data_IF_287440711236
#
_entry.id   IF_287440711236
#
_cell.length_a   1.000
_cell.length_b   1.000
_cell.length_c   1.000
_cell.angle_alpha   90.00
_cell.angle_beta   90.00
_cell.angle_gamma   90.00
#
_symmetry.space_group_name_H-M   'P 1'
#
loop_
_entity.id
_entity.type
_entity.pdbx_description
1 polymer ?
#
# COMPACT_ATOMS: atom_id res chain seq x y z
N UNK A 1 -13.92 -6.83 -27.90
CA UNK A 1 -15.41 -6.79 -27.73
C UNK A 1 -16.46 -7.45 -27.60
N UNK A 2 -16.65 -8.19 -27.49
CA UNK A 2 -17.70 -9.46 -26.74
C UNK A 2 -17.43 -9.51 -24.87
N UNK A 3 -16.39 -9.40 -24.63
CA UNK A 3 -16.17 -9.57 -23.01
C UNK A 3 -16.05 -8.41 -22.81
N UNK A 4 -16.32 -6.91 -23.24
CA UNK A 4 -16.43 -5.61 -22.27
C UNK A 4 -17.98 -4.95 -22.58
N UNK A 5 -18.57 -6.22 -23.16
CA UNK A 5 -20.01 -6.15 -23.64
C UNK A 5 -20.78 -6.48 -21.67
N UNK A 6 -19.76 -7.77 -21.69
CA UNK A 6 -20.45 -8.91 -20.29
C UNK A 6 -20.45 -8.19 -19.57
N UNK A 7 -19.38 -7.32 -19.38
CA UNK A 7 -18.73 -6.88 -17.70
C UNK A 7 -19.74 -5.16 -17.73
N UNK A 8 -20.48 -4.69 -18.99
CA UNK A 8 -21.39 -3.43 -18.64
C UNK A 8 -22.85 -3.89 -18.25
N UNK A 9 -22.79 -5.10 -18.78
CA UNK A 9 -24.25 -5.73 -18.49
C UNK A 9 -24.15 -6.31 -16.90
N UNK A 10 -23.58 -6.69 -16.53
CA UNK A 10 -22.89 -7.20 -15.14
C UNK A 10 -22.94 -6.00 -14.46
N UNK A 11 -22.48 -4.67 -14.69
CA UNK A 11 -22.44 -3.36 -13.83
C UNK A 11 -24.27 -2.87 -14.00
N UNK A 12 -24.98 -2.76 -14.83
CA UNK A 12 -26.25 -2.23 -14.91
C UNK A 12 -27.48 -3.39 -14.38
N UNK A 13 -26.91 -4.32 -13.87
CA UNK A 13 -28.13 -5.36 -13.14
C UNK A 13 -27.79 -5.00 -11.95
N UNK A 14 -26.95 -4.78 -11.47
CA UNK A 14 -26.52 -4.28 -9.65
C UNK A 14 -27.56 -3.02 -9.58
N UNK A 15 -27.83 -2.12 -10.20
CA UNK A 15 -28.01 -0.46 -10.29
C UNK A 15 -29.77 -0.66 -9.67
N UNK A 16 -30.74 -1.76 -10.32
CA UNK A 16 -32.13 -1.82 -10.35
C UNK A 16 -32.90 -1.91 -9.12
N UNK A 17 -32.27 -2.16 -7.90
CA UNK A 17 -32.92 -2.28 -6.59
C UNK A 17 -33.03 -1.22 -5.88
N UNK A 18 -33.72 -0.34 -6.00
CA UNK A 18 -34.33 0.83 -5.31
C UNK A 18 -35.77 1.39 -5.89
N UNK A 19 -36.70 0.53 -5.48
CA UNK A 19 -38.37 1.04 -5.73
C UNK A 19 -38.52 0.99 -4.44
N UNK A 20 -38.61 2.35 -3.93
CA UNK A 20 -39.24 2.21 -2.46
C UNK A 20 -40.53 2.55 -2.46
N UNK A 21 -41.25 1.05 -1.99
CA UNK A 21 -42.73 1.50 -1.53
C UNK A 21 -43.04 2.26 -0.17
N UNK A 22 -43.88 3.03 0.07
CA UNK A 22 -44.41 3.99 1.51
C UNK A 22 -44.45 2.90 2.39
N UNK A 23 -43.98 3.35 4.08
CA UNK A 23 -44.33 2.65 5.10
C UNK A 23 -45.61 2.89 5.68
N UNK A 24 -45.86 1.47 6.21
CA UNK A 24 -47.65 2.32 6.72
C UNK A 24 -46.64 2.82 8.53
N UNK A 25 -47.47 3.53 8.82
CA UNK A 25 -47.04 4.24 9.97
C UNK A 25 -47.04 4.11 11.55
N UNK A 26 -46.47 3.22 12.30
CA UNK A 26 -46.94 2.42 13.67
C UNK A 26 -47.63 3.38 14.11
N UNK A 27 -48.31 3.46 14.79
CA UNK A 27 -49.04 3.86 15.96
C UNK A 27 -48.61 3.27 17.17
N UNK A 28 -47.77 3.39 18.04
CA UNK A 28 -47.36 3.12 19.57
C UNK A 28 -48.36 3.31 20.27
N UNK A 29 -48.99 1.67 20.38
CA UNK A 29 -50.59 2.31 21.71
C UNK A 29 -49.90 2.15 22.95
N UNK A 30 -50.07 3.36 23.77
CA UNK A 30 -49.62 3.46 25.23
C UNK A 30 -49.96 2.16 26.39
N UNK A 31 -50.71 1.38 26.36
CA UNK A 31 -51.60 0.25 26.82
C UNK A 31 -50.82 -0.66 27.41
N UNK A 32 -49.34 -0.90 26.13
CA UNK A 32 -48.83 -2.10 26.37
C UNK A 32 -47.50 -1.84 27.24
N UNK A 33 -46.92 -0.23 27.22
CA UNK A 33 -45.81 0.13 28.17
C UNK A 33 -46.25 -0.22 29.24
N UNK A 34 -47.56 0.50 29.88
CA UNK A 34 -47.04 0.59 31.65
C UNK A 34 -47.14 -0.97 31.59
N UNK A 35 -47.55 -2.09 31.63
CA UNK A 35 -47.94 -3.59 31.62
C UNK A 35 -46.20 -4.16 32.07
N UNK A 36 -45.66 -3.17 31.37
CA UNK A 36 -44.00 -4.16 31.08
C UNK A 36 -42.80 -3.06 31.76
N UNK A 37 -43.27 -1.66 32.32
CA UNK A 37 -42.95 -0.90 33.38
C UNK A 37 -43.09 -1.87 34.75
N UNK A 38 -44.35 -2.14 34.90
CA UNK A 38 -44.63 -2.70 36.18
C UNK A 38 -43.77 -4.11 36.35
N UNK A 39 -43.48 -4.85 35.37
CA UNK A 39 -43.03 -6.27 35.32
C UNK A 39 -41.15 -5.74 36.01
N UNK A 40 -40.72 -5.15 34.99
CA UNK A 40 -39.32 -4.28 35.40
C UNK A 40 -39.24 -3.92 36.73
N UNK A 41 -40.31 -2.96 37.10
CA UNK A 41 -40.28 -2.97 38.09
C UNK A 41 -39.68 -4.06 40.13
N UNK A 42 -40.62 -4.97 39.65
CA UNK A 42 -40.48 -6.51 40.40
C UNK A 42 -39.11 -6.57 40.19
N UNK A 43 -38.85 -7.28 38.38
CA UNK A 43 -37.17 -7.82 38.41
C UNK A 43 -36.43 -6.70 39.18
N UNK A 44 -36.41 -5.57 38.92
CA UNK A 44 -35.26 -4.41 39.41
C UNK A 44 -35.50 -4.49 41.37
N UNK A 45 -36.11 -4.78 41.44
CA UNK A 45 -36.84 -4.99 43.07
C UNK A 45 -35.95 -6.93 43.41
N UNK A 46 -35.99 -7.59 42.88
CA UNK A 46 -35.62 -8.94 42.95
C UNK A 46 -34.14 -8.94 42.18
N UNK A 47 -33.18 -8.12 41.55
CA UNK A 47 -32.21 -8.40 41.60
C UNK A 47 -30.91 -7.44 42.00
N UNK A 48 -31.81 -6.04 42.14
CA UNK A 48 -30.80 -5.56 42.72
C UNK A 48 -31.44 -4.90 44.45
N UNK A 49 -32.49 -5.25 44.71
CA UNK A 49 -33.32 -4.94 46.13
C UNK A 49 -33.59 -3.48 46.20
N UNK A 50 -34.11 -2.85 44.96
CA UNK A 50 -34.50 -1.12 44.91
C UNK A 50 -35.89 -1.01 45.00
N UNK A 51 -35.88 -0.31 46.59
CA UNK A 51 -37.36 0.26 46.77
C UNK A 51 -37.75 1.11 46.55
N UNK A 52 -38.79 1.85 46.64
CA UNK A 52 -39.48 3.15 46.56
C UNK A 52 -39.18 3.89 47.65
N UNK A 53 -38.98 3.54 48.68
CA UNK A 53 -38.65 3.61 49.97
C UNK A 53 -36.95 3.80 50.30
N UNK A 54 -36.41 3.65 49.29
CA UNK A 54 -35.10 3.42 49.62
C UNK A 54 -34.76 5.01 49.11
N UNK A 55 -33.26 5.74 49.70
CA UNK A 55 -33.05 6.95 49.71
C UNK A 55 -32.03 7.17 48.27
N UNK A 56 -32.47 8.39 47.75
CA UNK A 56 -31.26 8.25 46.53
C UNK A 56 -29.92 8.03 46.75
N UNK A 57 -29.44 8.48 47.59
CA UNK A 57 -28.05 8.29 48.05
C UNK A 57 -27.94 6.53 48.18
N UNK A 58 -28.55 6.20 48.72
CA UNK A 58 -28.67 4.30 48.99
C UNK A 58 -28.75 3.68 47.20
N UNK A 59 -29.51 4.42 46.83
CA UNK A 59 -30.06 3.90 45.17
C UNK A 59 -29.09 3.84 44.43
N UNK A 60 -27.59 5.18 44.69
CA UNK A 60 -26.34 5.41 43.88
C UNK A 60 -25.39 4.39 44.41
N UNK A 61 -25.43 4.19 45.96
CA UNK A 61 -24.42 2.99 46.27
C UNK A 61 -24.47 1.84 45.96
N UNK A 62 -26.08 1.58 45.71
CA UNK A 62 -26.50 -0.10 45.50
C UNK A 62 -25.83 -0.59 43.63
N UNK A 63 -26.56 0.96 42.70
CA UNK A 63 -26.05 1.09 41.58
C UNK A 63 -24.12 1.38 41.27
N UNK A 64 -23.50 1.83 41.86
CA UNK A 64 -22.32 2.06 41.81
C UNK A 64 -21.77 3.46 41.31
N UNK A 65 -22.61 4.24 41.17
CA UNK A 65 -22.64 5.33 40.49
C UNK A 65 -21.51 6.44 41.23
N UNK A 66 -20.63 6.84 40.96
CA UNK A 66 -19.56 7.70 41.16
C UNK A 66 -19.99 9.00 40.88
N UNK A 67 -20.76 9.67 40.64
CA UNK A 67 -21.15 10.74 39.77
C UNK A 67 -22.59 10.74 40.59
N UNK A 68 -22.92 11.66 41.71
CA UNK A 68 -24.52 12.28 42.12
C UNK A 68 -24.74 13.49 41.31
N UNK A 69 -24.10 14.20 40.70
CA UNK A 69 -25.12 15.39 40.40
C UNK A 69 -25.39 14.83 38.62
N UNK A 70 -24.48 14.26 37.83
CA UNK A 70 -25.04 13.65 36.64
C UNK A 70 -25.88 12.84 37.04
N UNK A 71 -26.61 12.11 37.87
CA UNK A 71 -27.77 10.97 38.70
C UNK A 71 -28.99 12.37 38.34
N UNK A 72 -28.77 13.03 39.72
CA UNK A 72 -29.55 14.21 39.44
C UNK A 72 -30.42 14.88 38.43
N UNK A 73 -29.41 14.87 37.64
CA UNK A 73 -29.88 15.82 36.09
C UNK A 73 -30.32 14.97 35.32
N UNK A 74 -29.79 13.50 34.87
CA UNK A 74 -31.00 12.80 34.27
C UNK A 74 -31.83 12.19 35.10
N UNK A 75 -32.38 12.26 36.32
CA UNK A 75 -33.48 12.48 37.09
C UNK A 75 -34.31 13.64 37.18
N UNK A 76 -33.76 14.54 36.14
CA UNK A 76 -34.74 15.87 35.98
C UNK A 76 -34.91 16.69 37.71
N UNK A 77 -33.64 16.74 38.50
CA UNK A 77 -34.06 16.98 39.57
C UNK A 77 -32.43 18.21 39.92
N UNK A 78 -32.66 19.11 40.99
CA UNK A 78 -31.42 20.32 40.82
C UNK A 78 -29.93 19.28 41.62
N UNK A 79 -28.80 19.41 40.73
CA UNK A 79 -27.87 19.21 40.90
C UNK A 79 -27.20 19.53 42.27
N UNK A 80 -27.22 20.92 42.62
CA UNK A 80 -26.53 21.51 43.56
C UNK A 80 -27.33 21.16 45.25
N UNK A 81 -28.43 20.53 45.14
CA UNK A 81 -29.22 20.75 46.15
C UNK A 81 -28.92 19.14 47.17
N UNK A 82 -28.45 19.17 48.36
CA UNK A 82 -27.43 18.18 48.79
C UNK A 82 -28.70 17.27 49.84
N UNK A 83 -29.98 18.50 50.00
CA UNK A 83 -31.17 17.66 51.06
C UNK A 83 -32.16 16.57 49.93
N UNK A 84 -31.65 16.79 48.33
CA UNK A 84 -32.21 15.33 47.59
C UNK A 84 -31.97 14.37 47.82
N UNK A 85 -30.63 14.11 48.63
CA UNK A 85 -29.80 12.70 48.40
C UNK A 85 -30.51 12.24 49.71
N UNK A 86 -30.95 12.06 50.84
CA UNK A 86 -31.07 11.74 52.07
C UNK A 86 -33.33 11.40 51.76
N UNK A 87 -33.85 12.13 50.41
CA UNK A 87 -35.05 11.90 50.15
C UNK A 87 -35.38 10.49 49.67
N UNK A 88 -36.30 9.87 50.16
CA UNK A 88 -36.84 8.70 49.02
C UNK A 88 -37.21 8.89 47.84
N UNK A 89 -37.35 7.82 47.21
CA UNK A 89 -37.38 7.74 45.64
C UNK A 89 -38.95 8.18 45.31
N UNK A 90 -39.78 7.47 46.60
CA UNK A 90 -41.51 7.77 46.44
C UNK A 90 -41.32 9.39 46.92
N UNK A 91 -40.71 10.23 47.86
CA UNK A 91 -40.84 11.50 47.87
C UNK A 91 -40.65 12.56 46.82
N UNK A 92 -39.52 12.15 45.56
CA UNK A 92 -38.70 12.63 44.65
C UNK A 92 -40.16 12.41 43.63
N UNK A 93 -40.63 11.17 43.59
CA UNK A 93 -41.85 10.67 42.72
C UNK A 93 -40.90 9.88 41.34
N UNK A 94 -39.52 9.35 42.01
CA UNK A 94 -38.81 8.76 41.02
C UNK A 94 -39.51 7.24 40.79
N UNK A 95 -39.45 6.19 39.97
CA UNK A 95 -39.38 4.94 40.09
C UNK A 95 -38.27 4.33 39.89
N UNK A 96 -38.24 3.14 40.61
CA UNK A 96 -36.99 2.35 40.58
C UNK A 96 -36.65 2.25 39.46
N UNK A 97 -37.57 1.73 38.74
CA UNK A 97 -36.81 1.99 37.13
C UNK A 97 -36.12 2.89 36.17
N UNK A 98 -36.74 4.18 36.58
CA UNK A 98 -35.92 5.61 36.19
C UNK A 98 -34.84 5.65 36.84
N UNK A 99 -34.85 5.26 37.86
CA UNK A 99 -33.48 5.29 38.70
C UNK A 99 -32.38 4.66 37.81
N UNK A 100 -32.90 3.22 37.25
CA UNK A 100 -31.84 2.16 36.95
C UNK A 100 -31.78 2.52 35.32
N UNK A 101 -32.15 3.26 35.03
CA UNK A 101 -32.41 3.86 33.31
C UNK A 101 -31.49 5.00 33.16
N UNK A 102 -31.49 5.83 34.49
CA UNK A 102 -30.14 6.92 35.20
C UNK A 102 -28.98 6.23 35.25
N UNK A 103 -28.78 4.91 35.92
CA UNK A 103 -27.35 4.88 36.31
C UNK A 103 -27.18 3.87 34.87
N UNK A 104 -27.60 3.42 33.75
CA UNK A 104 -27.02 2.45 32.51
C UNK A 104 -26.63 3.99 31.61
N UNK A 105 -27.36 5.02 31.72
CA UNK A 105 -27.31 6.19 30.68
C UNK A 105 -25.94 6.69 31.57
N UNK A 106 -25.18 6.81 32.80
CA UNK A 106 -24.04 7.00 33.31
C UNK A 106 -22.92 6.00 32.73
N UNK A 107 -23.38 4.76 33.41
CA UNK A 107 -22.27 3.57 33.44
C UNK A 107 -21.66 3.67 31.58
N UNK A 108 -22.95 3.93 30.73
CA UNK A 108 -22.52 3.27 29.46
C UNK A 108 -22.90 4.39 28.29
N UNK A 109 -23.46 5.57 28.99
CA UNK A 109 -24.17 6.40 27.81
C UNK A 109 -25.22 6.48 27.32
N UNK A 110 -25.90 5.29 27.30
CA UNK A 110 -27.19 4.58 26.88
C UNK A 110 -27.69 4.11 27.54
N UNK A 111 -29.81 3.71 27.65
CA UNK A 111 -30.21 3.12 28.10
C UNK A 111 -31.40 1.66 27.18
N UNK A 112 -32.02 0.89 27.60
CA UNK A 112 -32.88 0.20 27.43
C UNK A 112 -33.37 0.43 26.35
N UNK A 113 -34.17 1.53 26.73
CA UNK A 113 -34.83 2.44 26.03
C UNK A 113 -34.59 3.36 24.79
N UNK A 114 -33.04 3.10 24.58
CA UNK A 114 -32.18 4.12 23.22
C UNK A 114 -32.50 3.34 21.94
N UNK A 115 -32.67 3.63 20.96
CA UNK A 115 -32.55 3.00 20.10
C UNK A 115 -31.40 2.61 19.23
N UNK A 116 -30.98 1.48 18.57
CA UNK A 116 -29.86 0.70 18.22
C UNK A 116 -28.98 1.86 17.05
N UNK A 117 -29.83 2.96 16.76
CA UNK A 117 -28.27 3.38 16.13
C UNK A 117 -28.65 4.76 16.97
N UNK A 118 -28.62 5.03 17.63
CA UNK A 118 -28.09 6.22 19.04
C UNK A 118 -27.20 5.09 19.86
N UNK A 119 -27.78 3.74 19.86
CA UNK A 119 -26.74 3.45 20.72
C UNK A 119 -24.87 2.97 19.66
N UNK A 120 -25.10 2.70 18.65
CA UNK A 120 -24.26 2.76 17.41
C UNK A 120 -23.37 3.94 17.40
N UNK A 121 -23.93 5.33 17.20
CA UNK A 121 -23.41 6.79 17.65
C UNK A 121 -22.99 6.78 18.87
N UNK A 122 -23.29 6.10 20.38
CA UNK A 122 -22.52 6.31 21.35
C UNK A 122 -21.18 5.41 21.29
N UNK A 123 -21.80 4.04 20.65
CA UNK A 123 -20.28 3.65 20.75
C UNK A 123 -19.11 3.56 19.25
N UNK A 124 -19.43 4.63 18.29
CA UNK A 124 -18.91 4.66 17.32
C UNK A 124 -18.29 3.51 16.73
N UNK A 125 -19.60 2.90 16.32
CA UNK A 125 -19.49 1.44 15.68
C UNK A 125 -20.59 1.59 14.82
N UNK A 126 -19.90 1.29 13.04
CA UNK A 126 -21.17 1.21 12.29
C UNK A 126 -22.02 -0.06 12.48
N UNK A 127 -23.35 0.66 12.26
CA UNK A 127 -24.82 -0.04 12.18
C UNK A 127 -24.61 -1.31 11.99
N UNK A 128 -23.90 -1.65 10.59
CA UNK A 128 -24.20 -2.63 10.01
C UNK A 128 -23.55 -3.85 10.60
N UNK A 129 -21.98 -3.40 11.67
CA UNK A 129 -20.91 -4.32 11.68
C UNK A 129 -21.76 -4.66 13.53
N UNK A 130 -22.02 -3.72 14.21
CA UNK A 130 -22.67 -3.96 15.52
C UNK A 130 -23.57 -4.98 15.19
N UNK A 131 -24.69 -4.68 14.17
CA UNK A 131 -25.69 -5.71 13.60
C UNK A 131 -24.53 -7.36 13.65
N UNK A 132 -23.80 -6.75 12.75
CA UNK A 132 -23.58 -8.04 12.52
C UNK A 132 -22.58 -8.97 13.56
N UNK A 133 -21.88 -8.55 14.71
CA UNK A 133 -21.83 -9.02 15.80
C UNK A 133 -22.63 -9.16 17.19
N UNK A 134 -23.66 -8.42 16.78
CA UNK A 134 -24.92 -8.89 17.69
C UNK A 134 -25.68 -10.70 17.32
N UNK A 135 -25.54 -10.72 15.99
CA UNK A 135 -26.01 -11.79 15.68
C UNK A 135 -27.29 -12.13 15.13
N UNK A 136 -28.20 -13.42 15.32
CA UNK A 136 -29.51 -13.62 15.00
C UNK A 136 -29.90 -12.97 16.31
N UNK A 137 -31.46 -12.17 16.76
CA UNK A 137 -32.23 -12.42 15.53
C UNK A 137 -32.25 -10.95 14.68
N UNK A 138 -30.81 -10.26 14.94
CA UNK A 138 -31.21 -9.43 14.36
C UNK A 138 -30.27 -9.11 12.99
N UNK A 139 -31.40 -9.31 11.77
CA UNK A 139 -30.66 -9.38 10.13
C UNK A 139 -29.94 -8.12 9.82
N UNK A 140 -28.47 -8.21 9.43
CA UNK A 140 -27.48 -6.76 9.44
C UNK A 140 -28.04 -6.12 8.11
N UNK A 141 -29.21 -6.34 7.28
CA UNK A 141 -29.63 -6.06 5.52
C UNK A 141 -30.50 -5.32 5.90
N UNK A 142 -31.17 -5.84 6.92
CA UNK A 142 -32.90 -4.81 7.64
C UNK A 142 -32.71 -3.73 7.88
N UNK A 143 -33.60 -2.78 7.90
CA UNK A 143 -33.76 -1.61 8.64
C UNK A 143 -35.04 -1.84 10.25
N UNK A 144 -35.91 -2.77 9.77
CA UNK A 144 -36.93 -2.81 10.86
C UNK A 144 -36.30 -2.82 11.92
N UNK A 145 -35.28 -3.15 12.51
CA UNK A 145 -34.86 -3.54 13.47
C UNK A 145 -34.29 -1.82 14.12
N UNK A 146 -33.55 -1.05 13.31
CA UNK A 146 -32.87 0.16 13.77
C UNK A 146 -33.31 1.37 14.45
N UNK A 147 -35.00 1.19 14.34
CA UNK A 147 -35.72 2.66 15.36
C UNK A 147 -36.37 1.42 16.20
N UNK A 148 -35.95 0.61 16.89
CA UNK A 148 -36.75 -0.34 18.08
C UNK A 148 -35.19 0.04 18.77
N UNK A 149 -36.27 0.09 20.29
CA UNK A 149 -35.62 0.28 21.50
C UNK A 149 -34.64 -1.47 21.94
N UNK A 150 -33.57 -1.07 22.51
CA UNK A 150 -32.78 -2.50 22.35
C UNK A 150 -33.65 -3.10 23.78
N UNK A 151 -34.79 -2.88 24.42
CA UNK A 151 -35.90 -3.32 25.32
C UNK A 151 -36.55 -4.40 24.66
N UNK A 152 -36.55 -3.89 23.21
CA UNK A 152 -37.45 -4.79 22.62
C UNK A 152 -36.99 -5.63 21.88
N UNK A 153 -36.04 -5.80 21.72
CA UNK A 153 -34.65 -6.62 21.09
C UNK A 153 -34.22 -7.32 22.36
N UNK A 154 -34.62 -7.46 23.14
CA UNK A 154 -34.23 -8.16 24.57
C UNK A 154 -32.57 -8.30 24.50
N UNK A 155 -31.87 -6.75 24.65
CA UNK A 155 -30.49 -6.45 24.57
C UNK A 155 -30.29 -5.71 25.62
N UNK A 156 -29.11 -6.52 26.33
CA UNK A 156 -28.69 -5.92 27.85
C UNK A 156 -27.74 -4.56 26.99
N UNK A 157 -27.40 -3.51 28.01
CA UNK A 157 -26.54 -2.42 27.80
C UNK A 157 -24.72 -3.19 27.82
N UNK A 158 -25.07 -4.29 28.68
CA UNK A 158 -23.81 -5.35 28.97
C UNK A 158 -23.80 -5.62 27.70
N UNK A 159 -24.13 -6.46 27.07
CA UNK A 159 -23.79 -6.95 26.16
C UNK A 159 -23.16 -6.22 24.88
N UNK A 160 -23.78 -5.14 24.85
CA UNK A 160 -23.40 -4.01 23.70
C UNK A 160 -22.07 -3.73 24.37
N UNK A 161 -22.11 -3.55 25.59
CA UNK A 161 -19.91 -3.52 25.81
C UNK A 161 -18.97 -4.55 25.51
N UNK A 162 -19.96 -5.87 26.11
CA UNK A 162 -18.78 -6.95 25.30
C UNK A 162 -18.51 -6.98 23.58
N UNK A 163 -19.66 -6.72 22.93
CA UNK A 163 -19.51 -6.69 21.30
C UNK A 163 -18.71 -5.61 21.48
N UNK A 164 -18.33 -4.09 21.84
CA UNK A 164 -18.02 -2.80 21.65
C UNK A 164 -16.04 -3.61 21.84
N UNK A 165 -15.81 -3.95 23.02
CA UNK A 165 -14.47 -4.76 23.17
C UNK A 165 -14.43 -5.94 22.41
N UNK A 166 -14.98 -6.27 21.70
CA UNK A 166 -14.85 -7.51 20.96
C UNK A 166 -14.41 -6.62 19.38
N UNK A 167 -15.04 -5.62 19.12
CA UNK A 167 -14.93 -5.18 17.72
C UNK A 167 -13.63 -4.38 17.77
N UNK A 168 -13.40 -3.86 19.55
CA UNK A 168 -12.02 -3.07 19.64
C UNK A 168 -10.84 -4.07 19.36
N UNK A 169 -10.80 -5.16 19.75
CA UNK A 169 -9.76 -6.48 19.96
C UNK A 169 -9.71 -6.44 17.97
N UNK A 170 -10.98 -6.68 17.65
CA UNK A 170 -10.94 -7.29 16.14
C UNK A 170 -10.28 -6.37 14.82
N UNK A 171 -10.47 -4.67 15.92
CA UNK A 171 -10.25 -3.76 14.79
C UNK A 171 -8.29 -3.58 14.53
N UNK A 172 -7.43 -4.20 15.29
CA UNK A 172 -6.40 -3.74 15.21
C UNK A 172 -5.89 -4.74 14.32
N UNK A 173 -5.82 -6.48 14.55
CA UNK A 173 -5.26 -7.20 13.20
C UNK A 173 -6.58 -7.54 11.66
N UNK A 174 -7.46 -6.38 11.95
CA UNK A 174 -8.17 -5.80 10.55
C UNK A 174 -7.40 -4.98 9.59
N UNK A 175 -7.11 -4.22 10.48
CA UNK A 175 -6.02 -3.30 9.48
C UNK A 175 -4.85 -3.63 9.14
N UNK A 176 -4.22 -4.22 10.16
CA UNK A 176 -2.80 -4.82 9.09
C UNK A 176 -2.80 -5.54 8.39
N UNK A 177 -4.07 -7.03 8.88
CA UNK A 177 -4.28 -7.84 7.71
C UNK A 177 -4.44 -6.99 6.15
N UNK A 178 -5.09 -5.94 6.02
CA UNK A 178 -5.39 -5.40 4.72
C UNK A 178 -4.24 -4.76 4.66
N UNK A 179 -3.70 -4.06 5.50
CA UNK A 179 -2.36 -3.26 4.74
C UNK A 179 -1.40 -4.21 4.64
N UNK A 180 -0.97 -5.24 5.15
CA UNK A 180 -0.29 -6.58 4.20
C UNK A 180 -0.69 -7.03 3.40
N UNK A 181 -2.10 -7.12 2.98
CA UNK A 181 -2.67 -8.02 1.55
C UNK A 181 -2.25 -7.10 0.36
N UNK A 182 -2.46 -5.24 1.09
CA UNK A 182 -2.38 -4.17 0.01
C UNK A 182 -0.65 -4.31 0.04
N UNK A 183 0.00 -4.41 0.38
CA UNK A 183 1.31 -4.74 0.49
C UNK A 183 1.92 -5.68 -0.85
N UNK A 184 1.36 -6.76 -0.64
CA UNK A 184 1.82 -7.81 -1.17
C UNK A 184 1.36 -7.90 -2.73
N UNK A 185 -0.09 -7.16 -2.83
CA UNK A 185 -0.46 -6.79 -4.09
C UNK A 185 0.35 -5.92 -4.78
N UNK A 186 1.35 -5.10 -4.55
CA UNK A 186 1.87 -3.84 -4.89
C UNK A 186 3.19 -4.43 -4.97
N UNK A 187 3.77 -5.48 -4.68
CA UNK A 187 5.04 -5.98 -4.33
C UNK A 187 4.87 -7.03 -5.54
N UNK A 188 4.26 -7.56 -5.85
CA UNK A 188 3.52 -8.80 -6.48
C UNK A 188 3.61 -8.33 -8.24
N UNK A 189 2.95 -7.11 -8.32
CA UNK A 189 3.32 -6.36 -9.08
C UNK A 189 4.76 -5.90 -9.72
N UNK A 190 4.81 -5.13 -8.46
CA UNK A 190 6.56 -4.72 -9.45
C UNK A 190 7.24 -6.05 -9.46
N UNK A 191 7.04 -7.13 -8.95
CA UNK A 191 8.02 -8.39 -9.26
C UNK A 191 7.93 -8.68 -10.48
N UNK A 192 6.33 -8.92 -10.82
CA UNK A 192 6.47 -9.67 -12.71
C UNK A 192 6.26 -7.99 -13.57
N UNK A 193 6.43 -6.95 -13.15
CA UNK A 193 6.82 -5.92 -13.81
C UNK A 193 8.42 -6.14 -13.98
N UNK A 194 8.94 -6.20 -12.91
CA UNK A 194 10.71 -6.17 -12.97
C UNK A 194 10.83 -7.67 -14.03
N UNK A 195 10.12 -9.25 -13.67
CA UNK A 195 10.72 -10.14 -14.47
C UNK A 195 10.25 -9.33 -15.87
N UNK A 196 9.19 -8.97 -16.51
CA UNK A 196 8.93 -8.56 -18.05
C UNK A 196 9.96 -7.67 -18.80
N UNK A 197 10.67 -6.97 -17.84
CA UNK A 197 11.80 -5.89 -17.88
C UNK A 197 12.71 -6.85 -18.18
N UNK A 198 13.08 -7.51 -17.37
CA UNK A 198 13.95 -8.48 -17.49
C UNK A 198 14.09 -9.32 -18.28
N UNK A 199 12.97 -9.98 -19.27
CA UNK A 199 12.97 -10.85 -20.64
C UNK A 199 13.11 -9.51 -21.67
N UNK A 200 12.89 -8.73 -21.75
CA UNK A 200 12.72 -8.13 -22.87
C UNK A 200 14.01 -7.50 -23.15
N UNK A 201 14.92 -6.88 -22.29
CA UNK A 201 15.93 -6.53 -21.96
C UNK A 201 17.33 -8.49 -22.12
N UNK A 202 16.85 -9.13 -21.71
CA UNK A 202 17.81 -10.28 -22.36
C UNK A 202 17.40 -10.97 -23.95
N UNK A 203 15.77 -10.52 -24.32
CA UNK A 203 15.76 -10.38 -25.79
C UNK A 203 15.98 -9.53 -26.70
N UNK A 204 16.22 -8.53 -26.38
CA UNK A 204 17.30 -7.11 -26.68
C UNK A 204 18.61 -6.96 -26.99
N UNK A 205 19.50 -8.32 -25.71
CA UNK A 205 20.99 -8.45 -25.94
C UNK A 205 21.47 -8.00 -26.99
N UNK A 206 21.82 -7.01 -27.70
CA UNK A 206 22.56 -6.97 -28.69
C UNK A 206 23.68 -8.58 -28.76
N UNK A 207 23.63 -9.22 -29.78
CA UNK A 207 24.74 -10.56 -30.45
C UNK A 207 26.41 -9.45 -30.17
N UNK A 208 26.96 -9.95 -28.95
CA UNK A 208 28.34 -9.80 -28.56
C UNK A 208 29.32 -10.47 -30.26
N UNK A 209 29.47 -8.73 -30.65
CA UNK A 209 30.11 -8.92 -31.79
C UNK A 209 31.44 -9.81 -31.47
N UNK A 210 31.62 -11.36 -32.10
CA UNK A 210 32.70 -11.83 -32.34
C UNK A 210 33.93 -10.96 -32.52
N UNK A 211 35.11 -11.01 -31.71
CA UNK A 211 36.45 -10.27 -32.24
C UNK A 211 36.69 -10.58 -33.73
N UNK A 212 37.13 -9.34 -34.71
CA UNK A 212 36.89 -10.19 -35.97
C UNK A 212 38.62 -11.04 -35.93
N UNK A 213 38.53 -12.07 -35.66
CA UNK A 213 40.11 -12.69 -35.69
C UNK A 213 40.03 -13.23 -37.32
N UNK A 214 40.87 -12.22 -37.97
CA UNK A 214 41.46 -12.64 -39.22
C UNK A 214 43.03 -14.03 -39.32
N UNK A 215 41.79 -15.12 -39.65
CA UNK A 215 42.50 -16.05 -39.73
C UNK A 215 43.05 -16.39 -40.94
N UNK A 216 44.44 -16.67 -41.38
CA UNK A 216 45.41 -16.34 -42.60
C UNK A 216 45.93 -17.76 -43.00
N UNK A 217 45.86 -18.48 -43.51
CA UNK A 217 46.55 -19.86 -44.02
C UNK A 217 48.19 -19.51 -44.20
N UNK A 218 48.66 -20.60 -43.80
CA UNK A 218 50.34 -20.63 -43.99
C UNK A 218 50.74 -20.43 -45.70
N UNK A 219 49.75 -20.81 -46.94
CA UNK A 219 49.60 -20.15 -47.80
C UNK A 219 49.54 -18.84 -48.28
N UNK A 220 48.56 -17.83 -47.61
CA UNK A 220 48.34 -16.55 -47.49
C UNK A 220 47.06 -16.44 -48.05
N UNK A 221 46.53 -17.42 -48.06
CA UNK A 221 45.10 -17.18 -48.45
C UNK A 221 44.05 -16.98 -47.20
N UNK A 222 42.79 -16.21 -46.89
CA UNK A 222 42.53 -15.55 -46.37
C UNK A 222 41.46 -16.83 -45.96
N UNK A 223 41.24 -17.89 -44.46
CA UNK A 223 39.78 -18.88 -44.56
C UNK A 223 39.02 -18.35 -43.93
N UNK A 224 38.69 -16.67 -42.72
CA UNK A 224 37.84 -16.63 -42.40
C UNK A 224 37.71 -15.06 -42.19
N UNK A 225 36.76 -14.17 -43.15
CA UNK A 225 37.01 -12.83 -42.61
C UNK A 225 35.76 -12.77 -41.97
N UNK A 226 35.47 -11.16 -41.61
CA UNK A 226 33.84 -10.64 -40.94
C UNK A 226 33.36 -10.06 -42.27
N UNK A 227 31.99 -10.50 -42.68
CA UNK A 227 30.82 -10.55 -43.26
C UNK A 227 30.48 -9.05 -43.73
N UNK A 228 31.25 -8.33 -43.41
CA UNK A 228 31.34 -6.39 -44.30
C UNK A 228 32.28 -6.48 -45.20
N UNK A 229 33.11 -7.12 -45.10
CA UNK A 229 35.35 -6.69 -45.81
C UNK A 229 35.37 -7.45 -46.67
N UNK A 230 35.43 -6.99 -47.98
CA UNK A 230 35.34 -7.93 -49.11
C UNK A 230 37.11 -8.03 -49.15
N UNK A 231 37.30 -9.45 -49.61
CA UNK A 231 38.99 -9.78 -49.67
C UNK A 231 39.66 -8.82 -50.68
N UNK A 232 39.17 -7.92 -51.47
CA UNK A 232 39.74 -7.03 -52.08
C UNK A 232 40.48 -5.52 -50.98
N UNK A 233 39.69 -5.04 -50.35
CA UNK A 233 39.77 -4.39 -48.94
C UNK A 233 41.03 -4.94 -48.66
N UNK A 234 41.47 -5.91 -48.24
CA UNK A 234 41.85 -6.86 -47.52
C UNK A 234 43.72 -6.89 -48.14
N UNK A 235 43.14 -7.40 -49.50
CA UNK A 235 44.94 -7.26 -50.16
C UNK A 235 45.07 -5.86 -50.50
N UNK A 236 43.91 -4.88 -50.68
CA UNK A 236 44.57 -3.60 -50.97
C UNK A 236 45.27 -3.05 -49.69
N UNK A 237 44.80 -3.12 -48.85
CA UNK A 237 45.40 -2.80 -47.51
C UNK A 237 46.64 -3.67 -46.85
N UNK A 238 46.83 -4.27 -47.12
CA UNK A 238 47.86 -5.33 -47.10
C UNK A 238 49.01 -4.92 -48.14
N UNK A 239 48.58 -4.82 -49.40
CA UNK A 239 49.26 -4.04 -50.55
C UNK A 239 50.14 -2.66 -50.48
N UNK A 240 49.34 -2.35 -49.75
CA UNK A 240 49.72 -0.61 -49.43
C UNK A 240 50.38 -0.28 -48.46
N UNK A 241 50.36 -1.45 -47.33
CA UNK A 241 51.42 -1.67 -46.17
C UNK A 241 52.36 -1.69 -46.50
N UNK A 242 52.41 -2.69 -47.87
CA UNK A 242 53.87 -3.66 -48.38
C UNK A 242 54.75 -2.76 -48.69
N UNK A 243 53.56 -1.80 -50.23
CA UNK A 243 54.44 -0.89 -51.28
C UNK A 243 55.19 0.46 -49.70
N UNK A 244 53.98 0.82 -49.05
CA UNK A 244 54.83 1.59 -47.63
C UNK A 244 56.35 1.25 -47.09
N UNK A 245 55.91 -0.18 -46.64
CA UNK A 245 57.39 -0.40 -46.12
C UNK A 245 58.82 -0.36 -47.41
N UNK A 246 58.22 -0.47 -48.26
CA UNK A 246 58.84 -0.85 -49.26
C UNK A 246 59.75 0.69 -49.75
N UNK A 247 58.91 1.64 -50.11
CA UNK A 247 59.65 3.30 -50.21
C UNK A 247 60.43 3.68 -49.19
N UNK A 248 59.73 2.96 -47.61
CA UNK A 248 60.90 3.42 -47.02
C UNK A 248 62.16 2.79 -46.76
N UNK A 249 62.54 1.51 -47.07
CA UNK A 249 63.66 0.94 -47.55
C UNK A 249 64.55 1.70 -48.67
N UNK A 250 63.92 1.46 -49.69
CA UNK A 250 64.70 2.34 -50.95
C UNK A 250 64.72 3.56 -50.30
N UNK A 251 64.04 4.63 -49.76
CA UNK A 251 64.79 5.74 -49.46
C UNK A 251 65.72 5.78 -48.65
N UNK A 252 65.64 4.85 -47.91
CA UNK A 252 67.07 4.43 -47.01
C UNK A 252 67.99 4.01 -47.92
N UNK A 253 68.45 3.16 -48.56
CA UNK A 253 69.03 3.21 -49.82
C UNK A 253 69.61 4.05 -50.52
N UNK A 254 68.66 4.48 -51.27
CA UNK A 254 69.05 5.87 -52.08
C UNK A 254 69.94 6.70 -51.15
N UNK A 255 69.47 7.41 -49.45
CA UNK A 255 69.73 8.32 -49.01
C UNK A 255 71.25 7.55 -48.69
N UNK A 256 71.97 6.25 -48.19
CA UNK A 256 73.40 6.23 -48.15
C UNK A 256 73.51 5.93 -49.58
N UNK A 257 73.38 6.10 -50.64
CA UNK A 257 74.56 5.85 -52.00
C UNK A 257 74.37 7.37 -51.83
N UNK A 258 73.50 8.40 -51.52
CA UNK A 258 74.28 10.04 -52.31
C UNK A 258 75.00 10.52 -50.77
N UNK A 259 74.83 10.01 -49.50
CA UNK A 259 76.01 10.43 -48.30
C UNK A 259 77.20 9.39 -49.17
N UNK A 260 77.43 8.22 -49.66
CA UNK A 260 78.28 7.77 -49.90
C UNK A 260 79.23 8.66 -50.80
N UNK A 261 78.77 9.30 -51.63
CA UNK A 261 79.31 9.70 -53.10
C UNK A 261 79.83 11.53 -52.88
N UNK A 262 79.76 12.00 -51.97
CA UNK A 262 80.88 13.23 -51.15
C UNK A 262 81.65 12.92 -51.48
N UNK A 263 82.12 11.71 -51.98
CA UNK A 263 83.85 11.69 -52.15
C UNK A 263 84.06 12.31 -52.99
N UNK A 264 84.56 13.66 -53.54
CA UNK A 264 84.60 14.63 -54.98
C UNK A 264 85.82 13.68 -55.64
N UNK A 265 84.99 13.05 -56.48
CA UNK A 265 85.87 11.98 -57.59
C UNK A 265 86.97 13.16 -58.02
N UNK A 266 86.93 14.35 -58.42
CA UNK A 266 87.67 15.16 -59.17
C UNK A 266 88.89 15.35 -57.74
N UNK A 267 88.95 15.18 -56.88
CA UNK A 267 89.95 15.48 -55.64
C UNK A 267 90.68 13.98 -55.58
N UNK A 268 90.04 13.09 -55.62
CA UNK A 268 90.78 11.68 -56.01
C UNK A 268 91.90 11.60 -57.45
N UNK A 269 91.38 12.08 -58.63
CA UNK A 269 91.86 12.52 -59.96
C UNK A 269 93.26 13.06 -59.82
N UNK A 270 93.28 14.07 -59.04
CA UNK A 270 94.31 15.00 -58.44
C UNK A 270 95.64 14.57 -58.15
N UNK A 271 95.31 13.25 -57.92
CA UNK A 271 96.87 12.97 -56.99
C UNK A 271 96.76 12.00 -57.70
N UNK A 272 96.36 11.36 -58.70
CA UNK A 272 96.68 10.20 -59.65
C UNK A 272 97.28 10.66 -60.81
N UNK A 273 97.23 11.96 -61.53
CA UNK A 273 96.99 12.23 -62.82
C UNK A 273 98.26 13.70 -62.83
N UNK A 274 99.12 13.60 -62.17
CA UNK A 274 100.24 14.78 -62.86
C UNK A 274 100.77 14.70 -63.77
N UNK A 275 100.31 15.15 -64.67
CA UNK A 275 101.57 14.96 -66.50
C UNK A 275 102.61 15.43 -66.21
N UNK A 276 103.29 16.36 -65.62
CA UNK A 276 104.40 16.81 -65.50
C UNK A 276 105.02 16.10 -64.34
N UNK A 277 104.93 15.15 -63.78
CA UNK A 277 105.94 14.25 -62.49
C UNK A 277 107.21 14.05 -62.75
N UNK A 278 107.50 13.35 -64.42
CA UNK A 278 108.05 12.84 -64.85
C UNK A 278 109.62 13.70 -65.26
N UNK A 279 109.96 15.08 -65.42
CA UNK A 279 110.40 15.87 -65.76
C UNK A 279 111.48 16.43 -64.54
N UNK A 280 110.78 16.70 -63.53
CA UNK A 280 111.96 16.85 -62.69
C UNK A 280 112.47 15.68 -62.00
N UNK A 281 112.73 14.51 -62.27
CA UNK A 281 113.28 13.15 -61.88
C UNK A 281 114.38 12.94 -62.37
N UNK A 282 115.32 13.43 -63.18
CA UNK A 282 116.07 13.47 -63.64
C UNK A 282 117.55 14.01 -63.38
N UNK A 283 117.29 15.10 -62.46
CA UNK A 283 118.80 15.40 -62.04
C UNK A 283 118.99 15.60 -60.52
N UNK A 284 119.38 14.40 -60.34
CA UNK A 284 120.40 14.34 -59.30
C UNK A 284 121.13 13.20 -59.69
#
# INVERSE_FOLDING_TARGET
>A
MRKLLILIALSLMLGGLFAQAPAPAAVASPAISDSLAEQKKLEILDEYGIRETSTLLETAKILELENMQRFKHLLNLEESNDKLDSRTLRQLGITPYEAFLASQKINYGFSELNNLTEVASVLNIPIKKLKSMLGEPIDPLTKEHDLRSLQSLNLSPERLMEVKDEFEADRVPYGFSLTLVGMLVVFSALLITSIVIGQLRHLQAEKKKEPPVIKVSATGKVIKAPSGVSSDIIVAAVSALYIYEYTIKERRRIQLTFNRSKTNQWRSSAILSMPNREFTRKRS
#
